data_IF_640972555969
#
_entry.id   IF_640972555969
#
_cell.length_a   1.000
_cell.length_b   1.000
_cell.length_c   1.000
_cell.angle_alpha   90.00
_cell.angle_beta   90.00
_cell.angle_gamma   90.00
#
_symmetry.space_group_name_H-M   'P 1'
#
loop_
_entity.id
_entity.type
_entity.pdbx_description
1 polymer ?
#
# COMPACT_ATOMS: atom_id res chain seq x y z
N UNK A 1 11.11 -8.52 14.88
CA UNK A 1 12.19 -7.50 14.16
C UNK A 1 11.27 -7.17 13.10
N UNK A 2 10.72 -5.73 12.48
CA UNK A 2 10.48 -5.71 11.73
C UNK A 2 11.01 -5.88 10.00
N UNK A 3 9.95 -6.63 9.03
CA UNK A 3 10.96 -6.59 7.82
C UNK A 3 9.79 -6.38 6.73
N UNK A 4 10.43 -5.93 5.66
CA UNK A 4 9.41 -5.49 4.95
C UNK A 4 10.02 -6.27 3.15
N UNK A 5 8.98 -6.85 3.05
CA UNK A 5 9.42 -8.48 1.96
C UNK A 5 8.70 -7.95 0.82
N UNK A 6 9.18 -7.76 -0.14
CA UNK A 6 8.07 -7.87 -1.73
C UNK A 6 6.84 -8.90 -1.65
N UNK A 7 6.25 -9.15 -2.63
CA UNK A 7 5.74 -10.21 -3.10
C UNK A 7 6.14 -11.07 -3.67
N UNK A 8 5.82 -12.54 -3.04
CA UNK A 8 6.83 -13.53 -3.61
C UNK A 8 5.27 -14.70 -3.66
N UNK A 9 6.62 -15.70 -4.10
CA UNK A 9 5.71 -17.34 -4.36
C UNK A 9 6.13 -18.16 -3.20
N UNK A 10 7.05 -17.71 -2.26
CA UNK A 10 7.59 -18.58 -1.33
C UNK A 10 6.44 -18.36 -0.09
N UNK A 11 5.66 -17.04 -0.19
CA UNK A 11 4.63 -16.94 0.96
C UNK A 11 3.54 -16.80 0.84
N UNK A 12 2.82 -17.45 -0.25
CA UNK A 12 2.00 -17.35 -0.95
C UNK A 12 0.77 -17.92 -0.34
N UNK A 13 0.79 -18.18 0.86
CA UNK A 13 -0.24 -18.97 1.55
C UNK A 13 -0.62 -17.79 2.64
N UNK A 14 0.56 -17.05 3.41
CA UNK A 14 0.06 -16.00 4.85
C UNK A 14 -0.02 -14.63 3.71
N UNK A 15 -0.03 -14.47 2.50
CA UNK A 15 -0.29 -13.57 0.93
C UNK A 15 -2.06 -13.81 1.41
N UNK A 16 -2.27 -14.72 0.91
CA UNK A 16 -3.82 -15.10 0.54
C UNK A 16 -4.35 -15.00 1.99
N UNK A 17 -3.86 -15.33 2.96
CA UNK A 17 -4.55 -15.21 4.29
C UNK A 17 -4.65 -13.91 4.65
N UNK A 18 -3.65 -13.23 4.40
CA UNK A 18 -3.51 -11.54 4.22
C UNK A 18 -4.73 -11.34 3.60
N UNK A 19 -4.80 -11.39 2.59
CA UNK A 19 -5.93 -10.31 1.41
C UNK A 19 -7.27 -11.18 2.09
N UNK A 20 -7.83 -11.69 2.17
CA UNK A 20 -8.91 -13.14 2.70
C UNK A 20 -9.62 -12.40 3.80
N UNK A 21 -8.69 -12.20 4.70
CA UNK A 21 -8.85 -11.43 6.21
C UNK A 21 -9.51 -9.74 5.90
N UNK A 22 -8.97 -9.14 5.18
CA UNK A 22 -9.55 -7.58 5.27
C UNK A 22 -10.72 -7.71 4.42
N UNK A 23 -11.61 -6.69 4.84
CA UNK A 23 -13.00 -6.25 4.07
C UNK A 23 -12.65 -5.51 2.96
N UNK A 24 -14.12 -6.04 2.22
CA UNK A 24 -14.32 -5.84 0.92
C UNK A 24 -13.82 -4.12 0.82
N UNK A 25 -14.20 -3.60 1.80
CA UNK A 25 -14.36 -2.05 2.03
C UNK A 25 -13.96 -1.14 2.96
N UNK A 26 -12.78 -0.12 2.90
CA UNK A 26 -12.58 -0.08 4.31
C UNK A 26 -11.32 1.44 3.92
N UNK A 27 -11.77 2.44 5.16
CA UNK A 27 -10.98 3.30 4.90
C UNK A 27 -10.42 3.95 3.47
N UNK A 28 -11.53 3.87 2.75
CA UNK A 28 -10.79 4.09 1.18
C UNK A 28 -9.88 3.23 0.36
N UNK A 29 -9.80 2.36 1.14
CA UNK A 29 -8.94 0.77 0.81
C UNK A 29 -10.12 0.11 -0.21
N UNK A 30 -10.05 -0.47 -1.25
CA UNK A 30 -11.21 -1.32 -1.48
C UNK A 30 -10.13 -2.86 -1.86
N UNK A 31 -10.53 -3.55 -1.14
CA UNK A 31 -10.19 -5.23 -1.41
C UNK A 31 -11.27 -5.96 -2.62
N UNK A 32 -10.67 -5.85 -3.72
CA UNK A 32 -11.56 -7.39 -4.76
C UNK A 32 -11.85 -9.26 -4.05
N UNK A 33 -10.49 -8.96 -3.55
CA UNK A 33 -9.98 -10.85 -3.17
C UNK A 33 -10.59 -11.01 -1.44
N UNK A 34 -11.49 -10.37 -1.26
CA UNK A 34 -12.31 -10.93 -0.32
C UNK A 34 -13.48 -12.16 -0.57
N UNK A 35 -12.31 -13.31 0.16
CA UNK A 35 -13.36 -14.84 0.13
C UNK A 35 -12.44 -15.48 -0.78
N UNK A 36 -11.75 -14.82 -1.47
CA UNK A 36 -11.11 -15.87 -2.55
C UNK A 36 -10.62 -17.21 -2.23
N UNK A 37 -10.14 -18.09 -3.17
CA UNK A 37 -9.79 -19.42 -2.94
C UNK A 37 -8.54 -19.22 -2.65
N UNK A 38 -8.04 -19.98 -2.12
CA UNK A 38 -6.48 -20.50 -2.30
C UNK A 38 -5.99 -20.85 -3.79
N UNK A 39 -6.99 -21.69 -4.33
CA UNK A 39 -6.69 -22.15 -5.35
C UNK A 39 -6.66 -20.84 -6.51
N UNK A 40 -7.45 -20.07 -6.39
CA UNK A 40 -7.84 -19.06 -7.73
C UNK A 40 -6.99 -17.76 -7.22
N UNK A 41 -6.36 -17.62 -5.73
CA UNK A 41 -5.42 -16.68 -5.18
C UNK A 41 -3.99 -17.24 -6.55
N UNK A 42 -3.92 -18.04 -5.96
CA UNK A 42 -2.15 -18.81 -6.40
C UNK A 42 -2.40 -18.91 -8.29
N UNK A 43 -3.46 -19.21 -8.94
CA UNK A 43 -3.23 -19.64 -10.32
C UNK A 43 -3.47 -18.65 -11.05
N UNK A 44 -4.14 -17.45 -10.28
CA UNK A 44 -4.52 -16.05 -10.70
C UNK A 44 -4.25 -15.02 -10.42
N UNK A 45 -4.72 -14.09 -9.23
CA UNK A 45 -4.39 -13.17 -8.59
C UNK A 45 -2.88 -13.21 -8.06
N UNK A 46 -2.15 -13.69 -7.81
CA UNK A 46 -0.78 -13.80 -7.36
C UNK A 46 -0.15 -13.18 -8.97
N UNK A 47 -0.04 -13.93 -9.62
CA UNK A 47 0.70 -13.92 -10.66
C UNK A 47 0.20 -12.41 -11.28
N UNK A 48 -0.69 -12.08 -11.64
CA UNK A 48 -1.34 -10.95 -11.98
C UNK A 48 -0.87 -9.45 -10.90
N UNK A 49 -0.94 -9.38 -9.98
CA UNK A 49 -0.55 -8.92 -9.01
C UNK A 49 1.20 -8.34 -9.09
N UNK A 50 1.35 -9.69 -9.40
CA UNK A 50 3.31 -9.40 -9.75
C UNK A 50 3.95 -8.72 -11.16
N UNK A 51 2.48 -9.23 -12.00
CA UNK A 51 2.88 -8.31 -13.04
C UNK A 51 2.89 -7.40 -13.28
N UNK A 52 1.96 -6.46 -11.98
CA UNK A 52 1.96 -5.13 -11.65
C UNK A 52 3.44 -4.01 -11.85
N UNK A 53 4.07 -4.97 -11.22
CA UNK A 53 5.55 -4.09 -11.46
C UNK A 53 6.09 -3.75 -12.92
N UNK A 54 5.85 -4.84 -13.74
CA UNK A 54 6.51 -4.53 -15.66
C UNK A 54 5.36 -4.85 -15.93
N UNK A 55 4.36 -3.95 -16.32
CA UNK A 55 3.14 -4.36 -16.97
C UNK A 55 3.35 -4.38 -18.31
N UNK A 56 3.44 -5.64 -18.77
CA UNK A 56 3.56 -6.12 -20.21
C UNK A 56 1.86 -6.27 -20.65
N UNK A 57 1.59 -5.57 -21.96
CA UNK A 57 0.38 -5.33 -22.06
C UNK A 57 -0.65 -5.15 -21.30
N UNK A 58 -0.64 -4.38 -20.37
CA UNK A 58 -1.41 -3.28 -19.37
C UNK A 58 -1.91 -2.30 -20.82
N UNK A 59 -3.07 -1.64 -20.28
CA UNK A 59 -3.30 0.01 -20.94
C UNK A 59 -2.37 0.73 -20.41
N UNK A 60 -2.11 1.72 -21.34
CA UNK A 60 -0.98 3.23 -21.04
C UNK A 60 -1.38 4.13 -19.89
N UNK A 61 -2.73 4.07 -19.38
CA UNK A 61 -3.30 4.58 -18.12
C UNK A 61 -2.79 3.90 -17.11
N UNK A 62 -2.12 2.47 -17.51
CA UNK A 62 -2.12 1.53 -15.82
C UNK A 62 -0.79 1.87 -15.91
N UNK A 63 -0.33 2.06 -14.20
CA UNK A 63 1.20 2.84 -13.44
C UNK A 63 1.82 1.61 -13.26
N UNK A 64 2.98 1.63 -13.11
CA UNK A 64 3.65 0.33 -12.45
C UNK A 64 3.49 0.11 -11.01
N UNK A 65 3.40 -0.87 -10.41
CA UNK A 65 3.68 -0.74 -9.11
C UNK A 65 3.70 -1.84 -8.51
N UNK A 66 4.55 -2.05 -7.41
CA UNK A 66 5.38 -3.08 -6.06
C UNK A 66 4.69 -2.97 -5.66
N UNK A 67 4.27 -4.23 -4.75
CA UNK A 67 3.53 -4.96 -3.65
C UNK A 67 4.44 -5.22 -2.73
N UNK A 68 4.37 -5.18 -1.18
CA UNK A 68 5.41 -4.82 0.00
C UNK A 68 4.45 -5.64 0.86
N UNK A 69 5.06 -7.03 2.08
CA UNK A 69 4.37 -7.01 2.71
C UNK A 69 5.37 -7.24 4.28
N UNK A 70 4.32 -6.30 5.28
CA UNK A 70 5.42 -6.25 6.67
C UNK A 70 5.17 -7.20 7.42
N UNK A 71 6.36 -8.09 7.93
CA UNK A 71 6.37 -8.98 9.04
C UNK A 71 6.83 -8.28 10.14
N UNK A 72 6.19 -8.72 10.99
CA UNK A 72 6.92 -8.90 12.30
C UNK A 72 7.46 -10.40 12.72
N UNK A 73 8.73 -10.69 12.36
CA UNK A 73 9.41 -12.29 12.63
C UNK A 73 8.55 -12.67 11.39
N UNK A 74 7.49 -13.84 11.99
CA UNK A 74 7.22 -14.98 11.26
C UNK A 74 5.27 -14.27 10.73
N UNK A 75 5.21 -13.07 11.32
CA UNK A 75 3.55 -13.07 11.14
C UNK A 75 3.84 -12.04 10.49
N UNK A 76 2.70 -12.24 9.57
CA UNK A 76 2.24 -10.80 7.99
C UNK A 76 1.45 -10.03 9.17
N UNK A 77 1.59 -8.44 8.79
CA UNK A 77 0.78 -7.73 9.94
C UNK A 77 0.37 -6.66 9.22
N UNK A 78 0.47 -6.30 7.90
CA UNK A 78 0.43 -4.91 6.75
C UNK A 78 1.34 -5.01 5.43
N UNK A 79 0.31 -4.62 4.34
CA UNK A 79 0.85 -4.52 3.39
C UNK A 79 1.00 -2.94 2.88
N UNK A 80 1.58 -2.57 1.93
CA UNK A 80 2.19 -1.38 1.50
C UNK A 80 2.35 -1.68 0.02
N UNK A 81 1.83 -1.08 -1.06
CA UNK A 81 1.81 -0.69 -2.34
C UNK A 81 2.69 0.48 -3.15
N UNK A 82 3.86 0.88 -3.73
CA UNK A 82 4.22 1.55 -4.76
C UNK A 82 3.86 1.63 -6.05
N UNK A 83 3.27 2.64 -6.35
CA UNK A 83 3.00 3.50 -7.21
C UNK A 83 4.61 3.80 -7.97
N UNK A 84 4.89 3.41 -9.19
CA UNK A 84 6.37 3.92 -9.56
C UNK A 84 6.49 5.39 -10.05
N UNK A 85 5.54 5.86 -10.47
CA UNK A 85 5.04 7.27 -10.55
C UNK A 85 3.49 7.51 -11.06
N UNK A 86 3.40 8.88 -10.92
CA UNK A 86 1.96 9.66 -11.21
C UNK A 86 1.52 10.25 -12.48
N UNK A 87 0.30 9.78 -12.73
CA UNK A 87 -0.57 10.61 -13.57
C UNK A 87 -1.09 12.02 -13.04
N UNK A 88 -1.54 12.76 -13.80
CA UNK A 88 -2.11 14.11 -13.46
C UNK A 88 -3.40 13.39 -12.63
N UNK A 89 -4.07 12.34 -12.86
CA UNK A 89 -5.27 11.89 -11.86
C UNK A 89 -4.99 11.43 -10.71
N UNK A 90 -3.41 10.80 -10.49
CA UNK A 90 -3.10 10.20 -8.72
C UNK A 90 -2.71 11.29 -8.27
N UNK A 91 -2.64 12.35 -8.98
CA UNK A 91 -1.65 13.55 -8.30
C UNK A 91 -2.82 14.10 -7.46
N UNK A 92 -3.70 14.53 -7.80
CA UNK A 92 -5.09 14.64 -7.40
C UNK A 92 -5.76 13.71 -6.21
N UNK A 93 -5.74 12.26 -6.36
CA UNK A 93 -6.45 10.53 -6.51
C UNK A 93 -5.32 9.89 -5.49
N UNK A 94 -5.26 8.39 -5.29
CA UNK A 94 -4.56 7.74 -4.27
C UNK A 94 -3.07 8.11 -4.33
N UNK A 95 -2.24 8.68 -4.68
CA UNK A 95 -1.06 9.26 -4.71
C UNK A 95 0.33 7.52 -5.38
N UNK A 96 1.45 8.00 -4.86
CA UNK A 96 2.06 6.86 -4.50
C UNK A 96 1.93 5.54 -3.97
N UNK A 97 1.66 5.45 -2.31
CA UNK A 97 1.66 4.48 -2.01
C UNK A 97 0.04 4.28 -0.97
N UNK A 98 -0.36 3.33 -1.30
CA UNK A 98 -1.44 2.60 -0.57
C UNK A 98 -1.10 1.73 0.28
N UNK A 99 -1.90 1.28 1.65
CA UNK A 99 -1.30 0.69 2.75
C UNK A 99 -2.25 -0.36 3.86
N UNK A 100 -2.43 -1.40 4.28
CA UNK A 100 -3.71 -1.71 5.27
C UNK A 100 -2.81 -2.25 6.68
N UNK A 101 -3.05 -2.23 7.81
CA UNK A 101 -2.50 -3.27 8.29
C UNK A 101 -3.52 -3.83 9.30
N UNK A 102 -3.32 -5.09 9.15
CA UNK A 102 -4.68 -6.38 10.01
C UNK A 102 -4.92 -5.53 11.04
N UNK A 103 -6.66 -6.08 11.70
CA UNK A 103 -7.00 -5.16 12.32
C UNK A 103 -6.40 -5.60 13.93
N UNK A 104 -6.21 -6.87 14.21
CA UNK A 104 -5.53 -7.23 14.90
C UNK A 104 -4.35 -6.58 15.81
N UNK A 105 -3.53 -5.92 14.68
CA UNK A 105 -2.21 -5.15 14.52
C UNK A 105 -2.57 -3.83 14.49
N UNK A 106 -3.55 -3.35 14.58
CA UNK A 106 -4.05 -1.97 14.65
C UNK A 106 -3.41 -1.24 15.83
N UNK A 107 -3.33 0.20 16.40
CA UNK A 107 -2.90 0.79 17.30
C UNK A 107 -1.27 0.63 18.11
N UNK A 108 -0.60 -0.38 17.48
CA UNK A 108 0.54 -0.58 18.07
C UNK A 108 1.72 -0.06 17.47
N UNK A 109 1.41 0.58 16.41
CA UNK A 109 3.18 1.49 15.63
C UNK A 109 3.45 0.89 14.27
N UNK A 110 2.69 -0.42 13.48
CA UNK A 110 3.13 -0.54 12.99
C UNK A 110 2.65 0.30 11.42
N UNK A 111 1.83 0.23 11.37
CA UNK A 111 1.39 1.62 9.77
C UNK A 111 2.53 2.46 10.21
N UNK A 112 2.96 3.30 11.22
CA UNK A 112 3.89 4.16 11.10
C UNK A 112 5.40 3.87 10.85
N UNK A 113 5.63 2.46 11.25
CA UNK A 113 7.39 1.93 11.32
C UNK A 113 7.20 1.41 9.74
N UNK A 114 6.12 0.52 9.27
CA UNK A 114 6.37 0.12 7.93
C UNK A 114 6.15 1.23 7.02
N UNK A 115 5.78 2.47 7.30
CA UNK A 115 5.72 3.64 6.29
C UNK A 115 7.03 3.84 6.40
N UNK A 116 7.59 3.63 7.62
CA UNK A 116 9.32 4.07 7.54
C UNK A 116 9.88 3.54 6.06
N UNK A 117 9.71 2.07 6.16
CA UNK A 117 10.73 1.19 5.58
C UNK A 117 10.16 1.63 4.36
N UNK A 118 9.06 1.49 3.69
CA UNK A 118 8.64 1.83 2.32
C UNK A 118 8.85 3.04 1.66
N UNK A 119 9.10 4.34 2.81
CA UNK A 119 9.38 5.21 2.22
C UNK A 119 10.97 5.41 1.69
N UNK A 120 11.64 4.26 2.18
CA UNK A 120 13.41 4.39 2.40
C UNK A 120 13.01 3.60 0.27
N UNK A 121 12.25 2.35 0.00
CA UNK A 121 12.01 1.84 -1.61
C UNK A 121 11.64 3.45 -2.44
N UNK A 122 10.46 3.70 -1.77
CA UNK A 122 9.70 4.66 -2.95
C UNK A 122 10.20 6.17 -2.61
N UNK A 123 11.80 6.14 -2.05
CA UNK A 123 12.68 7.54 -2.56
C UNK A 123 13.44 7.04 -3.70
N UNK A 124 13.85 5.80 -4.16
CA UNK A 124 14.43 5.36 -5.12
C UNK A 124 13.67 4.75 -6.45
N UNK A 125 12.81 4.21 -5.93
CA UNK A 125 11.34 4.07 -6.86
C UNK A 125 11.06 5.57 -8.04
N UNK A 126 10.56 6.40 -7.57
CA UNK A 126 9.46 7.37 -7.38
C UNK A 126 10.60 8.57 -7.99
N UNK A 127 9.69 9.17 -9.00
CA UNK A 127 11.11 9.83 -9.54
C UNK A 127 10.64 11.36 -9.28
N UNK A 128 9.15 11.51 -8.59
CA UNK A 128 8.97 12.79 -8.52
C UNK A 128 9.78 12.76 -6.92
N UNK A 129 9.90 14.54 -6.90
CA UNK A 129 10.49 15.20 -6.01
C UNK A 129 10.08 15.08 -4.28
N UNK A 130 8.51 15.05 -4.50
CA UNK A 130 7.80 14.55 -2.91
C UNK A 130 7.10 13.17 -3.27
N UNK A 131 6.98 12.22 -2.10
CA UNK A 131 5.98 10.74 -2.18
C UNK A 131 4.76 11.83 -1.68
N UNK A 132 3.69 11.27 -2.36
CA UNK A 132 2.16 12.05 -2.44
C UNK A 132 1.48 10.51 -1.47
N UNK A 133 0.16 11.01 -1.10
CA UNK A 133 -0.33 9.97 -0.01
C UNK A 133 -1.18 10.56 -0.28
N UNK A 134 -2.65 10.03 -0.02
CA UNK A 134 -3.98 10.86 0.03
C UNK A 134 -4.60 9.86 1.34
N UNK A 135 -5.28 10.65 2.12
CA UNK A 135 -5.95 10.04 3.56
C UNK A 135 -7.58 10.61 4.02
N UNK A 136 -8.29 9.33 4.07
CA UNK A 136 -9.39 10.19 4.60
C UNK A 136 -9.41 11.09 6.16
N UNK A 137 -10.26 12.28 5.95
CA UNK A 137 -9.48 12.72 7.51
C UNK A 137 -10.49 11.80 8.89
N UNK A 138 -11.73 10.97 7.66
CA UNK A 138 -11.94 10.15 9.27
C UNK A 138 -10.94 9.14 9.88
N UNK A 139 -9.61 8.72 8.77
CA UNK A 139 -8.96 7.93 9.36
C UNK A 139 -8.10 8.74 10.05
N UNK A 140 -7.95 9.07 11.31
CA UNK A 140 -7.20 9.45 12.38
C UNK A 140 -5.96 8.58 12.45
N UNK A 141 -5.87 7.15 12.61
CA UNK A 141 -4.53 6.21 12.79
C UNK A 141 -3.75 6.53 11.44
N UNK A 142 -4.32 6.77 10.04
CA UNK A 142 -3.60 6.41 9.24
C UNK A 142 -3.24 8.06 8.78
N UNK A 143 -3.67 9.15 9.22
CA UNK A 143 -3.26 10.38 9.07
C UNK A 143 -1.80 10.75 10.15
N UNK A 144 -2.05 10.02 11.51
CA UNK A 144 -1.13 10.03 12.36
C UNK A 144 -0.25 9.53 11.89
N UNK A 145 0.03 7.93 11.15
CA UNK A 145 1.28 7.38 10.63
C UNK A 145 2.45 8.17 9.92
N UNK A 146 1.20 8.96 9.29
CA UNK A 146 1.71 9.90 7.65
C UNK A 146 2.76 10.85 8.39
N UNK A 147 1.74 11.50 9.20
CA UNK A 147 2.85 12.86 9.55
C UNK A 147 3.54 12.39 10.55
N UNK A 148 4.18 10.77 11.07
CA UNK A 148 4.56 10.77 11.81
C UNK A 148 5.58 10.24 11.04
N UNK A 149 5.98 10.24 9.55
CA UNK A 149 6.58 10.29 8.85
C UNK A 149 7.25 11.46 8.21
N UNK A 150 6.69 12.20 8.47
CA UNK A 150 7.35 13.81 8.01
C UNK A 150 6.64 14.38 7.21
N UNK A 151 5.34 13.92 6.69
CA UNK A 151 4.12 14.44 5.92
C UNK A 151 3.76 15.46 6.21
N UNK A 152 3.20 16.73 5.15
CA UNK A 152 2.81 17.67 5.61
C UNK A 152 1.67 17.38 4.72
N UNK A 153 0.85 18.62 5.03
CA UNK A 153 -0.86 18.68 4.23
C UNK A 153 -0.41 19.48 2.81
N UNK A 154 -0.27 18.75 2.29
CA UNK A 154 -0.16 19.80 0.57
C UNK A 154 -1.74 20.24 0.27
N UNK A 155 -2.64 20.16 0.93
CA UNK A 155 -3.94 20.13 0.13
C UNK A 155 -4.96 19.72 1.02
N UNK A 156 -6.51 19.94 0.53
CA UNK A 156 -7.23 18.86 1.16
C UNK A 156 -8.64 19.46 0.31
N UNK A 157 -9.68 18.08 0.56
CA UNK A 157 -10.82 18.50 -0.03
C UNK A 157 -12.23 18.02 1.16
N UNK A 158 -13.18 17.73 0.77
CA UNK A 158 -14.13 17.89 1.91
C UNK A 158 -13.93 16.22 2.93
N UNK A 159 -13.55 15.52 1.81
CA UNK A 159 -13.05 14.34 2.51
C UNK A 159 -11.84 13.81 2.88
N UNK A 160 -10.86 14.31 2.20
CA UNK A 160 -9.19 14.07 2.13
C UNK A 160 -8.52 14.91 2.36
N UNK A 161 -7.37 14.73 3.21
CA UNK A 161 -6.21 15.33 2.99
C UNK A 161 -4.56 14.67 2.30
N UNK A 162 -4.77 15.93 1.34
CA UNK A 162 -3.42 15.52 0.46
C UNK A 162 -2.33 16.09 1.21
N UNK A 163 -1.33 14.17 1.27
CA UNK A 163 -0.08 14.39 2.25
C UNK A 163 0.99 14.63 1.16
N UNK A 164 1.92 15.42 1.56
CA UNK A 164 3.21 15.00 0.94
C UNK A 164 4.22 14.98 1.89
N UNK A 165 5.44 13.95 1.11
CA UNK A 165 6.52 13.65 1.84
C UNK A 165 7.57 13.92 1.09
N UNK A 166 8.99 15.22 1.51
CA UNK A 166 10.12 15.64 0.69
C UNK A 166 11.24 14.39 0.55
N UNK A 167 11.49 14.13 -1.19
CA UNK A 167 12.49 13.18 -0.62
C UNK A 167 13.76 13.25 0.44
#
# INVERSE_FOLDING_TARGET
MLDLRKMNLQDIKEQWEYVTALPKDENGLTNPYEGITFEEYEATVLPELMMHENPVGMPEWFVPETYYYLWDEQVLVGEYRIRHYLTEALKVGAGHIGYSIKREFRGKGYGSKGLTLVLDLAREIVPEDEIYLRVLKSNIPSFKAISNNGAYIAGEDETHYFMRIKK
#
